data_IF_647526806136
#
_entry.id   IF_647526806136
#
_cell.length_a   1.000
_cell.length_b   1.000
_cell.length_c   1.000
_cell.angle_alpha   90.00
_cell.angle_beta   90.00
_cell.angle_gamma   90.00
#
_symmetry.space_group_name_H-M   'P 1'
#
loop_
_entity.id
_entity.type
_entity.pdbx_description
1 polymer ?
#
# COMPACT_ATOMS: atom_id res chain seq x y z
N UNK A 1 1.07 -0.63 -8.89
CA UNK A 1 1.57 -1.44 -9.58
C UNK A 1 0.17 -1.50 -10.90
N UNK A 2 0.23 -0.66 -12.03
CA UNK A 2 -0.79 -0.89 -12.49
C UNK A 2 -0.64 -2.03 -13.92
N UNK A 3 -1.25 -2.80 -13.80
CA UNK A 3 -1.77 -3.90 -14.86
C UNK A 3 -2.45 -3.48 -16.14
N UNK A 4 -1.99 -3.27 -17.22
CA UNK A 4 -2.37 -2.89 -18.48
C UNK A 4 -3.32 -4.00 -19.29
N UNK A 5 -3.18 -5.32 -18.94
CA UNK A 5 -3.76 -5.92 -19.70
C UNK A 5 -5.61 -6.49 -18.87
N UNK A 6 -4.79 -6.34 -17.75
CA UNK A 6 -6.75 -6.43 -16.87
C UNK A 6 -7.18 -5.00 -16.51
N UNK A 7 -6.26 -3.93 -16.65
CA UNK A 7 -6.77 -2.57 -16.37
C UNK A 7 -7.41 -2.66 -14.81
N UNK A 8 -6.48 -3.10 -14.30
CA UNK A 8 -6.53 -2.63 -12.78
C UNK A 8 -4.68 -2.61 -12.54
N UNK A 9 -5.31 -1.49 -10.88
CA UNK A 9 -4.27 -0.96 -10.14
C UNK A 9 -4.11 -1.97 -8.99
N UNK A 10 -2.81 -2.69 -8.41
CA UNK A 10 -2.72 -3.24 -7.23
C UNK A 10 -1.82 -2.20 -6.39
N UNK A 11 -2.79 -1.76 -5.52
CA UNK A 11 -2.44 -0.83 -4.25
C UNK A 11 -2.11 -1.53 -3.18
N UNK A 12 -0.26 -1.36 -2.61
CA UNK A 12 0.03 -1.57 -1.68
C UNK A 12 -0.05 -0.18 -0.31
N UNK A 13 -0.42 -0.44 0.31
CA UNK A 13 -0.58 0.50 1.22
C UNK A 13 0.41 0.28 2.94
N UNK A 14 1.46 0.51 2.97
CA UNK A 14 2.47 0.03 4.31
C UNK A 14 1.94 1.12 5.46
N UNK A 15 1.88 0.56 6.47
CA UNK A 15 1.49 1.89 7.51
C UNK A 15 2.86 2.11 8.78
N UNK A 16 3.36 3.09 8.96
CA UNK A 16 4.24 2.87 9.91
C UNK A 16 3.39 4.18 11.14
N UNK A 17 4.11 3.52 12.79
CA UNK A 17 4.08 4.56 13.44
C UNK A 17 4.95 6.19 13.44
N UNK A 18 4.47 6.78 12.95
CA UNK A 18 4.83 8.51 13.37
C UNK A 18 5.62 8.25 14.04
N UNK A 19 5.69 7.67 15.54
CA UNK A 19 6.05 7.99 16.64
C UNK A 19 7.77 7.37 17.12
N UNK A 20 7.57 6.24 16.44
CA UNK A 20 8.65 5.00 16.58
C UNK A 20 9.23 4.84 15.37
N UNK A 21 8.91 5.04 13.97
CA UNK A 21 9.01 4.74 12.72
C UNK A 21 9.19 3.11 12.47
N UNK A 22 8.04 2.62 13.41
CA UNK A 22 7.99 1.21 13.48
C UNK A 22 6.79 0.70 12.31
N UNK A 23 7.00 -0.06 11.48
CA UNK A 23 5.95 -0.80 10.50
C UNK A 23 4.83 -1.20 11.34
N UNK A 24 3.75 -0.97 11.26
CA UNK A 24 2.32 -1.42 11.88
C UNK A 24 1.97 -2.74 11.00
N UNK A 25 2.08 -2.71 10.10
CA UNK A 25 1.65 -3.51 8.72
C UNK A 25 1.41 -3.00 6.94
N UNK A 26 0.76 -3.85 6.84
CA UNK A 26 0.14 -3.68 5.26
C UNK A 26 -1.17 -4.30 5.00
N UNK A 27 -1.62 -3.15 3.77
CA UNK A 27 -3.03 -3.34 3.01
C UNK A 27 -2.45 -3.48 1.51
N UNK A 28 -3.08 -4.30 1.28
CA UNK A 28 -3.12 -4.35 -0.24
C UNK A 28 -4.59 -4.97 -0.89
N UNK A 29 -4.62 -4.09 -1.70
CA UNK A 29 -6.19 -3.97 -2.29
C UNK A 29 -5.96 -3.85 -4.13
N UNK A 30 -6.87 -3.93 -5.10
CA UNK A 30 -6.83 -4.17 -6.28
C UNK A 30 -8.51 -3.49 -6.91
N UNK A 31 -7.90 -2.60 -7.42
CA UNK A 31 -8.81 -1.56 -8.37
C UNK A 31 -8.72 -1.49 -9.53
N UNK A 32 -9.82 -1.76 -10.45
CA UNK A 32 -10.25 -0.96 -11.77
C UNK A 32 -9.09 0.17 -11.65
N UNK A 33 -8.82 0.32 -12.77
CA UNK A 33 -8.24 1.86 -13.06
C UNK A 33 -8.70 3.13 -13.21
N UNK A 34 -9.78 2.87 -13.52
CA UNK A 34 -10.39 3.93 -13.61
C UNK A 34 -11.52 5.11 -12.59
N UNK A 35 -10.93 4.22 -11.23
CA UNK A 35 -11.22 4.38 -9.85
C UNK A 35 -10.30 4.95 -8.93
N UNK A 36 -9.05 5.06 -9.76
CA UNK A 36 -7.74 5.69 -9.06
C UNK A 36 -7.68 7.42 -9.44
N UNK A 37 -7.25 7.92 -8.93
CA UNK A 37 -7.34 9.56 -8.70
C UNK A 37 -6.54 9.44 -9.97
N UNK A 38 -6.92 10.17 -11.08
CA UNK A 38 -6.11 10.64 -11.73
C UNK A 38 -4.55 11.08 -11.79
N UNK A 39 -4.47 11.95 -11.23
CA UNK A 39 -2.49 12.17 -10.97
C UNK A 39 -2.11 11.35 -10.64
N UNK A 40 -2.28 10.32 -9.49
CA UNK A 40 -1.93 9.23 -9.03
C UNK A 40 -1.53 8.43 -10.49
N UNK A 41 -2.61 7.73 -11.10
CA UNK A 41 -2.64 6.78 -11.81
C UNK A 41 -1.70 7.83 -13.83
N UNK A 42 -1.32 8.87 -13.30
CA UNK A 42 -0.77 9.60 -14.63
C UNK A 42 0.86 9.14 -13.72
N UNK A 43 1.23 9.19 -12.60
CA UNK A 43 2.36 9.10 -11.81
C UNK A 43 2.72 7.61 -12.30
N UNK A 44 1.79 6.64 -12.21
CA UNK A 44 2.08 5.33 -12.36
C UNK A 44 2.20 5.26 -13.74
N UNK A 45 1.51 5.65 -14.93
CA UNK A 45 2.00 5.21 -16.07
C UNK A 45 3.01 5.87 -16.60
N UNK A 46 3.87 7.09 -16.11
CA UNK A 46 5.04 8.19 -16.76
C UNK A 46 6.32 6.69 -15.96
N UNK A 47 6.01 5.82 -15.34
CA UNK A 47 7.14 5.62 -14.37
C UNK A 47 7.29 3.78 -15.92
N UNK A 48 8.38 3.66 -15.93
CA UNK A 48 8.55 2.22 -17.29
C UNK A 48 8.27 0.93 -16.10
N UNK A 49 8.60 0.86 -14.92
CA UNK A 49 7.88 0.05 -14.27
C UNK A 49 6.49 -0.10 -13.91
N UNK A 50 5.63 0.71 -14.65
CA UNK A 50 4.14 0.81 -14.41
C UNK A 50 3.64 0.79 -12.66
N UNK A 51 5.08 1.50 -11.73
CA UNK A 51 4.69 1.74 -10.60
C UNK A 51 5.18 2.87 -9.70
N UNK A 52 4.23 3.41 -8.92
CA UNK A 52 4.37 4.86 -7.98
C UNK A 52 4.11 4.30 -6.66
N UNK A 53 4.95 5.04 -5.86
CA UNK A 53 5.45 5.13 -4.43
C UNK A 53 5.37 6.65 -3.89
N UNK A 54 4.50 6.87 -2.84
CA UNK A 54 4.45 7.99 -2.28
C UNK A 54 4.27 8.33 -0.67
N UNK A 55 4.66 8.80 0.03
CA UNK A 55 4.55 8.45 1.77
C UNK A 55 3.81 9.81 1.77
N UNK A 56 2.38 9.56 2.82
CA UNK A 56 1.16 10.54 3.20
C UNK A 56 1.22 10.46 4.74
N UNK A 57 1.16 11.08 5.27
CA UNK A 57 0.51 11.43 6.96
C UNK A 57 -0.93 11.06 6.87
N UNK A 58 -1.59 10.33 7.57
CA UNK A 58 -2.81 10.35 8.04
C UNK A 58 -3.75 10.71 9.08
N UNK A 59 -5.15 11.80 8.83
CA UNK A 59 -5.51 11.98 9.45
C UNK A 59 -5.75 11.42 10.98
N UNK A 60 -5.76 12.39 12.13
CA UNK A 60 -6.24 11.48 13.41
C UNK A 60 -6.99 10.85 13.28
N UNK A 61 -7.98 11.23 12.66
CA UNK A 61 -9.90 10.58 12.99
C UNK A 61 -9.55 8.72 12.10
N UNK A 62 -8.78 8.82 10.98
CA UNK A 62 -8.38 7.50 10.19
C UNK A 62 -7.66 6.37 10.83
N UNK A 63 -7.04 7.27 11.93
CA UNK A 63 -6.48 6.15 12.54
C UNK A 63 -6.71 4.96 13.67
N UNK A 64 -8.00 5.05 14.23
CA UNK A 64 -8.91 3.96 14.80
C UNK A 64 -9.15 3.24 13.73
N UNK A 65 -9.50 3.22 12.47
CA UNK A 65 -10.24 2.68 11.85
C UNK A 65 -8.86 1.56 10.78
N UNK A 66 -7.96 2.38 10.84
CA UNK A 66 -6.56 1.93 10.12
C UNK A 66 -6.10 0.58 11.07
N UNK A 67 -5.81 1.28 12.61
CA UNK A 67 -5.66 0.27 13.73
C UNK A 67 -6.73 -0.89 13.50
N UNK A 68 -8.17 -0.61 13.61
CA UNK A 68 -8.84 -1.67 13.85
C UNK A 68 -8.48 -2.98 12.54
N UNK A 69 -8.64 -2.29 11.20
CA UNK A 69 -8.35 -3.45 10.33
C UNK A 69 -7.27 -3.85 10.44
N UNK A 70 -6.30 -3.30 10.81
CA UNK A 70 -4.55 -3.86 10.78
C UNK A 70 -4.96 -5.20 12.20
N UNK A 71 -5.46 -4.56 13.55
CA UNK A 71 -6.00 -5.61 14.59
C UNK A 71 -6.53 -6.68 13.64
N UNK A 72 -7.72 -6.77 13.37
CA UNK A 72 -8.77 -8.01 12.24
C UNK A 72 -7.78 -8.64 10.80
N UNK A 73 -6.48 -8.16 10.48
CA UNK A 73 -5.97 -8.49 9.59
C UNK A 73 -4.43 -9.01 9.74
N UNK A 74 -3.88 -9.13 10.42
CA UNK A 74 -2.93 -8.83 11.42
C UNK A 74 -1.75 -9.81 11.01
N UNK A 75 -2.37 -10.84 9.92
CA UNK A 75 -1.32 -11.60 9.55
C UNK A 75 -2.18 -12.03 8.18
N UNK A 76 -0.91 -11.30 6.83
CA UNK A 76 -1.04 -12.28 6.14
C UNK A 76 -0.66 -13.37 5.65
N UNK A 77 -1.32 -14.80 6.00
CA UNK A 77 -1.04 -16.05 5.25
C UNK A 77 -0.11 -16.35 3.95
N UNK A 78 0.38 -15.43 3.59
CA UNK A 78 1.00 -15.42 2.64
C UNK A 78 1.91 -13.69 2.45
N UNK A 79 2.79 -13.56 3.24
CA UNK A 79 3.92 -12.46 2.72
C UNK A 79 5.20 -13.02 2.37
N UNK A 80 5.39 -13.09 1.21
CA UNK A 80 6.88 -13.53 1.06
C UNK A 80 7.86 -12.97 1.71
N UNK A 81 8.32 -14.16 2.33
CA UNK A 81 9.64 -13.92 3.41
C UNK A 81 9.99 -12.49 3.17
N UNK A 82 9.76 -11.78 4.46
CA UNK A 82 11.03 -10.66 4.45
C UNK A 82 12.67 -11.78 4.34
N UNK A 83 13.11 -11.24 3.21
CA UNK A 83 14.90 -11.62 3.48
C UNK A 83 15.48 -10.86 4.17
N UNK A 84 15.34 -11.24 5.43
CA UNK A 84 15.93 -11.00 6.40
C UNK A 84 17.27 -11.51 6.23
N UNK A 85 18.39 -10.70 5.80
CA UNK A 85 19.74 -10.82 5.35
C UNK A 85 20.42 -10.58 6.84
N UNK A 86 19.99 -11.51 7.40
CA UNK A 86 21.42 -12.00 8.73
C UNK A 86 22.59 -12.05 8.44
N UNK A 87 23.33 -11.18 8.82
CA UNK A 87 24.85 -10.55 8.86
C UNK A 87 25.83 -9.88 7.50
#
# INVERSE_FOLDING_TARGET
>A
MYDPDDNEVIVNEIFYSAASDQKLGSKMSVFAAEKLPTSIFKNVQESESMSYMESMEVDEQTIPEILCYLDQNQKPEKLYFELQYMK
#
